data_IF_543384049133
#
_entry.id   IF_543384049133
#
_cell.length_a   1.000
_cell.length_b   1.000
_cell.length_c   1.000
_cell.angle_alpha   90.00
_cell.angle_beta   90.00
_cell.angle_gamma   90.00
#
_symmetry.space_group_name_H-M   'P 1'
#
loop_
_entity.id
_entity.type
_entity.pdbx_description
1 polymer ?
#
# COMPACT_ATOMS: atom_id res chain seq x y z
N UNK A 1 -5.41 -13.89 9.70
CA UNK A 1 -3.74 -13.13 9.99
C UNK A 1 -4.38 -11.84 9.94
N UNK A 2 -3.87 -11.15 11.20
CA UNK A 2 -4.12 -9.31 10.16
C UNK A 2 -2.97 -8.88 9.44
N UNK A 3 -3.48 -8.12 8.26
CA UNK A 3 -2.77 -7.30 7.77
C UNK A 3 -2.82 -5.90 8.03
N UNK A 4 -1.60 -4.89 8.07
CA UNK A 4 -1.72 -3.23 8.26
C UNK A 4 -1.27 -3.05 6.98
N UNK A 5 -2.01 -2.43 6.32
CA UNK A 5 -1.65 -1.58 5.23
C UNK A 5 -1.91 -0.38 5.57
N UNK A 6 -0.33 -0.11 5.33
CA UNK A 6 0.71 1.41 5.38
C UNK A 6 0.80 1.72 4.14
N UNK A 7 0.78 3.71 4.24
CA UNK A 7 1.06 4.41 3.03
C UNK A 7 1.91 5.23 3.45
N UNK A 8 3.23 5.94 2.34
CA UNK A 8 3.68 7.31 2.25
C UNK A 8 3.33 7.82 1.31
N UNK A 9 3.81 9.30 1.11
CA UNK A 9 3.86 9.98 0.29
C UNK A 9 5.06 9.49 -0.31
N UNK A 10 5.43 9.69 -1.80
CA UNK A 10 6.63 9.84 -2.60
C UNK A 10 8.05 10.31 -1.71
N UNK A 11 7.85 11.68 -0.89
CA UNK A 11 9.03 12.62 0.04
C UNK A 11 8.54 12.29 1.54
N UNK A 12 7.79 11.18 1.77
CA UNK A 12 7.68 11.06 2.93
C UNK A 12 8.54 10.04 3.59
N UNK A 13 9.47 10.46 4.23
CA UNK A 13 10.16 9.46 5.58
C UNK A 13 9.15 8.43 6.14
N UNK A 14 8.03 8.72 6.78
CA UNK A 14 7.22 7.83 7.71
C UNK A 14 6.23 6.97 6.73
N UNK A 15 6.18 5.74 7.46
CA UNK A 15 4.90 5.08 7.05
C UNK A 15 3.71 5.26 8.23
N UNK A 16 2.87 5.65 7.41
CA UNK A 16 1.41 5.90 8.12
C UNK A 16 0.06 4.36 8.36
N UNK A 17 0.25 3.83 9.10
CA UNK A 17 -1.32 2.74 9.15
C UNK A 17 -2.72 3.68 9.04
N UNK A 18 -3.01 2.83 7.66
CA UNK A 18 -4.02 3.19 6.95
C UNK A 18 -5.55 2.37 7.42
N UNK A 19 -5.53 0.95 7.67
CA UNK A 19 -6.66 -0.07 7.36
C UNK A 19 -5.86 -1.26 7.75
N UNK A 20 -6.32 -1.90 8.68
CA UNK A 20 -6.40 -3.85 8.62
C UNK A 20 -7.29 -4.36 8.00
N UNK A 21 -6.66 -5.60 7.64
CA UNK A 21 -7.20 -6.73 6.43
C UNK A 21 -6.97 -8.17 7.10
N UNK A 22 -7.99 -8.91 6.77
CA UNK A 22 -7.79 -10.27 7.37
C UNK A 22 -7.44 -11.23 6.54
N UNK A 23 -7.03 -11.00 5.23
CA UNK A 23 -6.16 -11.80 4.37
C UNK A 23 -5.53 -10.81 3.77
N UNK A 24 -4.70 -11.68 2.78
CA UNK A 24 -3.48 -10.94 1.62
C UNK A 24 -3.99 -9.88 0.43
N UNK A 25 -5.35 -11.20 0.25
CA UNK A 25 -5.39 -10.73 -1.46
C UNK A 25 -6.73 -9.91 -1.09
N UNK A 26 -7.45 -9.34 -0.40
CA UNK A 26 -8.05 -8.25 0.05
C UNK A 26 -7.15 -7.07 0.24
N UNK A 27 -6.07 -6.86 0.86
CA UNK A 27 -5.01 -6.07 1.68
C UNK A 27 -4.69 -5.85 0.40
N UNK A 28 -4.08 -6.40 -0.49
CA UNK A 28 -3.36 -6.04 -1.81
C UNK A 28 -4.06 -5.12 -3.01
N UNK A 29 -5.63 -5.84 -2.96
CA UNK A 29 -6.90 -5.33 -3.72
C UNK A 29 -6.99 -3.76 -3.28
N UNK A 30 -6.87 -3.78 -1.82
CA UNK A 30 -7.15 -2.20 -1.25
C UNK A 30 -6.24 -1.42 -1.49
N UNK A 31 -4.38 -2.11 -1.45
CA UNK A 31 -3.55 -1.00 -1.17
C UNK A 31 -3.44 -0.26 -3.01
N UNK A 32 -3.98 -1.30 -3.80
CA UNK A 32 -3.42 -1.14 -5.17
C UNK A 32 -4.41 -0.29 -5.75
N UNK A 33 -5.59 -0.38 -5.70
CA UNK A 33 -6.62 0.75 -5.90
C UNK A 33 -6.34 2.12 -5.15
N UNK A 34 -6.17 2.22 -3.84
CA UNK A 34 -5.44 3.68 -3.50
C UNK A 34 -4.40 4.12 -3.81
N UNK A 35 -2.90 3.09 -4.51
CA UNK A 35 -1.69 3.68 -4.71
C UNK A 35 -2.23 4.09 -6.14
N UNK A 36 -3.33 3.67 -6.74
CA UNK A 36 -4.00 4.20 -8.26
C UNK A 36 -4.21 5.43 -8.04
N UNK A 37 -5.46 5.96 -7.30
CA UNK A 37 -6.09 6.90 -7.25
C UNK A 37 -5.49 8.04 -6.24
N UNK A 38 -4.31 7.71 -5.09
CA UNK A 38 -3.65 9.01 -4.40
C UNK A 38 -1.79 9.08 -4.99
N UNK A 39 -1.67 8.18 -5.91
CA UNK A 39 -0.18 8.21 -6.51
C UNK A 39 0.94 7.88 -5.04
N UNK A 40 0.39 7.16 -3.82
CA UNK A 40 0.88 7.33 -2.61
C UNK A 40 1.71 5.59 -2.76
N UNK A 41 2.97 5.35 -2.43
CA UNK A 41 3.44 3.91 -2.12
C UNK A 41 2.66 3.40 -0.87
N UNK A 42 1.74 2.15 -1.11
CA UNK A 42 1.37 1.64 0.03
C UNK A 42 2.41 0.33 0.59
N UNK A 43 2.37 -0.82 1.28
CA UNK A 43 2.85 -1.72 1.70
C UNK A 43 1.49 -2.61 2.77
N UNK A 44 2.15 -3.87 2.58
CA UNK A 44 1.15 -4.44 3.60
C UNK A 44 2.38 -5.02 4.29
N UNK A 45 1.46 -4.76 5.78
CA UNK A 45 2.77 -5.52 6.98
C UNK A 45 1.47 -6.68 7.73
N UNK A 46 2.52 -7.92 8.47
CA UNK A 46 1.47 -8.79 8.56
C UNK A 46 1.63 -8.21 10.50
N UNK A 47 1.65 -9.01 11.30
CA UNK A 47 1.60 -8.67 12.70
C UNK A 47 2.92 -8.52 13.67
N UNK A 48 3.43 -9.10 13.14
CA UNK A 48 4.92 -8.85 13.34
C UNK A 48 5.68 -8.23 12.73
N UNK A 49 5.41 -7.16 11.31
CA UNK A 49 6.02 -6.51 11.34
C UNK A 49 6.96 -6.33 9.99
N UNK A 50 6.68 -7.85 9.34
CA UNK A 50 6.93 -8.29 8.30
C UNK A 50 6.35 -7.66 7.23
N UNK A 51 7.35 -6.90 6.56
CA UNK A 51 6.70 -6.49 5.01
C UNK A 51 6.45 -7.54 3.97
N UNK A 52 5.02 -7.84 3.82
CA UNK A 52 4.65 -9.06 2.98
C UNK A 52 4.66 -9.19 1.33
N UNK A 53 4.51 -7.17 1.31
CA UNK A 53 4.45 -6.61 -0.48
C UNK A 53 4.63 -5.26 -0.05
N UNK A 54 5.40 -4.78 -1.55
CA UNK A 54 5.33 -3.22 -1.60
C UNK A 54 4.56 -3.02 -3.13
N UNK A 55 3.43 -1.99 -2.81
CA UNK A 55 2.31 -1.79 -3.59
C UNK A 55 2.92 -0.07 -3.94
N UNK A 56 3.33 -0.11 -5.35
CA UNK A 56 3.32 1.08 -6.08
C UNK A 56 2.56 1.06 -7.39
N UNK A 57 2.13 2.17 -7.39
CA UNK A 57 1.72 2.66 -8.86
C UNK A 57 2.30 3.45 -9.44
N UNK A 58 2.95 2.94 -10.54
CA UNK A 58 4.10 3.66 -11.57
C UNK A 58 2.33 4.45 -12.43
N UNK A 59 2.56 6.22 -12.63
CA UNK A 59 1.52 7.21 -13.35
C UNK A 59 1.72 6.08 -14.82
N UNK A 60 0.92 5.60 -15.09
CA UNK A 60 0.97 5.51 -16.91
C UNK A 60 1.03 6.91 -17.14
N UNK A 61 2.20 6.74 -18.03
CA UNK A 61 2.53 8.18 -18.74
C UNK A 61 1.58 8.30 -19.75
N UNK A 62 0.23 9.01 -19.53
CA UNK A 62 -0.55 9.85 -20.66
C UNK A 62 0.72 10.25 -22.07
N UNK A 63 1.09 9.33 -22.81
CA UNK A 63 2.20 10.41 -23.33
C UNK A 63 0.77 10.95 -24.40
N UNK A 64 0.82 12.17 -24.89
CA UNK A 64 0.04 13.11 -24.96
C UNK A 64 0.19 12.98 -26.43
#
# INVERSE_FOLDING_TARGET
>A
MAIVIQSRGPNEQDWRNEVWRRSHFEAYTAARTKAQLTGRIYRLVDQNGVILEEVRCRPSRRDR
#
